data_IF_609669539870
#
_entry.id   IF_609669539870
#
_cell.length_a   1.000
_cell.length_b   1.000
_cell.length_c   1.000
_cell.angle_alpha   90.00
_cell.angle_beta   90.00
_cell.angle_gamma   90.00
#
_symmetry.space_group_name_H-M   'P 1'
#
loop_
_entity.id
_entity.type
_entity.pdbx_description
1 polymer ?
#
# COMPACT_ATOMS: atom_id res chain seq x y z
N UNK A 1 0.56 7.46 18.65
CA UNK A 1 1.27 8.11 17.36
C UNK A 1 0.72 6.81 16.93
N UNK A 2 0.79 7.61 15.22
CA UNK A 2 0.24 6.37 14.25
C UNK A 2 1.51 5.53 13.75
N UNK A 3 1.53 3.97 14.18
CA UNK A 3 2.31 3.18 14.14
C UNK A 3 3.61 2.97 13.00
N UNK A 4 2.43 3.47 11.67
CA UNK A 4 2.89 2.91 10.34
C UNK A 4 3.22 3.48 9.49
N UNK A 5 3.18 4.93 10.21
CA UNK A 5 3.93 6.12 9.51
C UNK A 5 5.18 5.72 9.91
N UNK A 6 5.67 5.55 10.36
CA UNK A 6 7.39 5.23 10.75
C UNK A 6 8.20 4.00 10.93
N UNK A 7 7.25 2.92 11.35
CA UNK A 7 7.90 1.73 11.44
C UNK A 7 6.85 0.86 10.68
N UNK A 8 7.39 0.54 9.11
CA UNK A 8 6.31 -0.48 8.84
C UNK A 8 7.65 -1.49 7.64
N UNK A 9 7.31 -2.54 7.52
CA UNK A 9 8.14 -3.51 6.61
C UNK A 9 7.43 -3.77 5.09
N UNK A 10 7.33 -3.91 4.32
CA UNK A 10 7.09 -4.55 3.28
C UNK A 10 7.14 -5.57 2.59
N UNK A 11 6.55 -7.25 2.47
CA UNK A 11 6.72 -8.02 1.98
C UNK A 11 6.11 -7.93 0.89
N UNK A 12 6.81 -9.02 -0.24
CA UNK A 12 5.42 -9.70 -1.34
C UNK A 12 5.82 -10.91 -1.53
N UNK A 13 4.92 -11.81 -2.15
CA UNK A 13 3.93 -13.15 -2.26
C UNK A 13 4.26 -12.95 -3.77
N UNK A 14 4.96 -13.11 -4.34
CA UNK A 14 5.17 -14.02 -6.06
C UNK A 14 4.83 -15.41 -6.69
N UNK A 15 3.71 -15.58 -6.55
CA UNK A 15 3.14 -16.87 -7.03
C UNK A 15 4.18 -17.50 -8.15
N UNK A 16 4.72 -19.06 -7.74
CA UNK A 16 5.19 -19.94 -8.44
C UNK A 16 3.91 -20.32 -9.40
N UNK A 17 2.79 -20.46 -8.50
CA UNK A 17 1.91 -20.56 -9.88
C UNK A 17 0.75 -19.79 -9.55
N UNK A 18 0.68 -18.61 -9.66
CA UNK A 18 -0.37 -17.39 -9.18
C UNK A 18 0.35 -16.38 -10.49
N UNK A 19 -0.82 -16.14 -11.06
CA UNK A 19 -0.78 -14.93 -12.27
C UNK A 19 -0.53 -13.63 -11.31
N UNK A 20 0.10 -13.12 -10.15
CA UNK A 20 -0.37 -11.80 -9.97
C UNK A 20 0.87 -11.59 -8.93
N UNK A 21 1.69 -10.94 -8.85
CA UNK A 21 2.82 -10.80 -7.46
C UNK A 21 1.96 -9.61 -6.81
N UNK A 22 1.63 -9.45 -5.56
CA UNK A 22 1.14 -9.39 -4.12
C UNK A 22 2.34 -7.91 -3.22
N UNK A 23 2.09 -7.19 -3.37
CA UNK A 23 2.97 -6.39 -2.20
C UNK A 23 1.99 -6.24 -1.07
N UNK A 24 2.39 -6.82 0.20
CA UNK A 24 2.36 -6.32 1.78
C UNK A 24 2.73 -5.46 2.13
N UNK A 25 2.29 -4.77 3.09
CA UNK A 25 2.78 -3.85 4.19
C UNK A 25 2.37 -4.51 5.43
N UNK A 26 2.96 -4.67 6.54
CA UNK A 26 3.02 -4.72 7.84
C UNK A 26 3.18 -3.80 9.20
N UNK A 27 3.01 -3.32 9.97
CA UNK A 27 3.00 -2.21 10.95
C UNK A 27 2.65 -2.94 11.94
N UNK A 28 3.74 -2.42 13.17
CA UNK A 28 3.64 -2.72 14.35
C UNK A 28 2.47 -2.97 15.02
N UNK A 29 1.86 -4.52 16.04
CA UNK A 29 0.87 -4.25 16.30
C UNK A 29 -0.63 -4.77 15.42
N UNK A 30 -0.27 -4.33 14.06
CA UNK A 30 -1.47 -4.31 12.77
C UNK A 30 -1.21 -5.78 12.25
N UNK A 31 -2.41 -6.24 11.53
CA UNK A 31 -1.97 -7.00 10.63
C UNK A 31 -1.29 -6.86 9.59
N UNK A 32 -0.94 -7.73 8.32
CA UNK A 32 -0.82 -6.76 6.83
C UNK A 32 -1.55 -6.46 6.46
N UNK A 33 -1.82 -5.76 5.76
CA UNK A 33 -2.56 -5.15 4.59
C UNK A 33 -1.78 -5.15 3.31
N UNK A 34 -2.84 -5.52 1.98
CA UNK A 34 -2.08 -5.59 0.39
C UNK A 34 -2.40 -3.95 0.05
N UNK A 35 -1.12 -3.97 -0.27
CA UNK A 35 -0.62 -2.54 -0.95
C UNK A 35 -1.11 -2.43 -2.58
N UNK A 36 -0.35 -3.25 -3.06
CA UNK A 36 -0.70 -3.39 -4.51
C UNK A 36 -0.64 -4.74 -4.91
N UNK A 37 -1.26 -5.18 -6.14
CA UNK A 37 -1.01 -6.45 -7.20
C UNK A 37 -0.39 -6.23 -8.10
N UNK A 38 0.62 -6.63 -8.81
CA UNK A 38 1.03 -6.46 -10.28
C UNK A 38 0.74 -7.18 -10.96
N UNK A 39 -0.65 -7.12 -11.68
CA UNK A 39 -0.98 -8.28 -12.97
C UNK A 39 0.02 -8.36 -13.56
N UNK A 40 0.60 -10.06 -13.52
CA UNK A 40 1.70 -10.53 -14.51
C UNK A 40 1.76 -11.89 -14.80
N UNK A 41 1.17 -12.25 -15.84
CA UNK A 41 2.09 -13.21 -17.00
C UNK A 41 3.50 -13.88 -15.97
N UNK A 42 3.24 -15.21 -15.86
CA UNK A 42 4.27 -15.98 -15.70
C UNK A 42 5.16 -15.63 -14.71
N UNK A 43 6.07 -15.83 -13.66
CA UNK A 43 6.58 -15.56 -13.15
C UNK A 43 7.85 -13.84 -12.57
N UNK A 44 6.42 -13.52 -12.49
CA UNK A 44 6.45 -11.65 -11.98
C UNK A 44 7.12 -11.87 -10.01
N UNK A 45 8.15 -11.80 -10.08
CA UNK A 45 9.02 -11.95 -8.61
C UNK A 45 9.02 -10.12 -9.27
N UNK A 46 9.19 -9.07 -7.86
CA UNK A 46 9.51 -7.75 -7.29
C UNK A 46 10.99 -8.20 -7.35
N UNK A 47 11.86 -7.86 -8.18
CA UNK A 47 13.54 -7.73 -8.28
C UNK A 47 14.28 -6.91 -7.06
N UNK A 48 13.71 -5.35 -7.16
CA UNK A 48 14.30 -4.46 -6.43
C UNK A 48 13.30 -4.02 -5.93
N UNK A 49 13.67 -3.48 -4.72
CA UNK A 49 12.31 -2.31 -3.83
C UNK A 49 13.44 -1.57 -2.93
N UNK A 50 13.10 -0.20 -3.12
CA UNK A 50 13.22 0.92 -2.33
C UNK A 50 11.72 1.77 -1.73
N UNK A 51 11.94 2.20 -0.86
CA UNK A 51 10.92 3.01 -0.37
C UNK A 51 11.78 4.53 -0.61
N UNK A 52 11.13 5.38 -0.33
CA UNK A 52 11.61 6.78 -0.80
C UNK A 52 10.90 7.85 -0.42
N UNK A 53 11.18 8.79 1.01
CA UNK A 53 9.80 9.98 0.67
C UNK A 53 8.10 9.81 1.07
N UNK A 54 7.88 8.27 1.36
CA UNK A 54 6.63 7.21 1.38
C UNK A 54 6.41 7.45 -0.27
N UNK A 55 6.87 6.88 -1.21
CA UNK A 55 6.62 6.26 -2.14
C UNK A 55 8.15 5.25 -2.60
N UNK A 56 6.67 4.21 -2.73
CA UNK A 56 7.54 2.88 -3.10
C UNK A 56 7.82 2.74 -4.71
N UNK A 57 9.03 1.82 -5.20
CA UNK A 57 9.56 2.24 -6.28
C UNK A 57 10.03 0.32 -6.60
N UNK A 58 9.52 -0.42 -7.22
CA UNK A 58 10.18 -1.49 -7.16
C UNK A 58 10.07 -2.17 -9.45
N UNK A 59 10.67 -2.62 -9.15
CA UNK A 59 11.13 -3.75 -10.43
C UNK A 59 10.66 -4.56 -10.66
N UNK A 60 10.12 -5.16 -11.63
CA UNK A 60 9.65 -6.40 -11.38
C UNK A 60 10.19 -7.44 -12.36
N UNK A 61 9.71 -8.46 -12.74
CA UNK A 61 10.55 -9.31 -13.96
C UNK A 61 9.58 -9.31 -15.26
N UNK A 62 8.88 -8.40 -15.36
CA UNK A 62 8.53 -7.72 -16.97
C UNK A 62 9.03 -6.56 -17.41
N UNK A 63 10.30 -6.36 -16.67
CA UNK A 63 10.51 -5.69 -16.85
C UNK A 63 10.37 -3.81 -16.62
N UNK A 64 9.41 -3.93 -16.41
CA UNK A 64 8.70 -2.77 -15.91
C UNK A 64 9.06 -2.14 -13.99
N UNK A 65 9.54 -1.15 -13.86
CA UNK A 65 9.47 -0.09 -12.63
C UNK A 65 8.54 0.17 -12.46
N UNK A 66 7.40 0.18 -11.51
CA UNK A 66 6.28 0.36 -10.29
C UNK A 66 6.33 1.77 -9.74
N UNK A 67 5.57 3.03 -9.14
CA UNK A 67 5.84 3.37 -8.59
C UNK A 67 4.71 3.43 -8.27
N UNK A 68 4.67 3.94 -6.67
CA UNK A 68 3.36 4.17 -5.49
C UNK A 68 2.95 4.86 -4.61
N UNK A 69 2.58 5.12 -4.13
CA UNK A 69 2.47 6.01 -2.90
C UNK A 69 1.10 4.82 -2.03
N UNK A 70 2.08 4.32 -0.63
CA UNK A 70 1.53 3.60 0.06
C UNK A 70 0.22 4.16 0.80
N UNK A 71 0.15 5.71 0.60
CA UNK A 71 -0.56 6.60 1.59
C UNK A 71 -1.47 7.26 0.37
N UNK A 72 -2.84 6.46 0.56
CA UNK A 72 -4.06 7.80 0.22
C UNK A 72 -4.66 7.46 1.92
N UNK A 73 -3.69 7.99 2.62
CA UNK A 73 -5.08 8.63 3.78
C UNK A 73 -6.64 9.23 3.16
N UNK A 74 -7.41 7.84 3.16
CA UNK A 74 -8.83 8.51 2.96
C UNK A 74 -8.74 9.89 4.19
N UNK A 75 -8.75 10.54 3.74
CA UNK A 75 -9.32 11.62 4.67
C UNK A 75 -10.97 11.35 4.80
N UNK A 76 -11.70 10.65 5.26
CA UNK A 76 -13.05 11.35 5.54
C UNK A 76 -12.80 12.27 6.59
N UNK A 77 -13.28 13.45 6.04
CA UNK A 77 -14.06 14.07 6.25
C UNK A 77 -15.18 14.38 7.07
N UNK A 78 -15.27 13.95 8.32
CA UNK A 78 -16.60 13.41 9.15
C UNK A 78 -17.15 15.32 8.47
N UNK A 79 -17.69 15.75 7.80
CA UNK A 79 -18.37 16.89 8.02
C UNK A 79 -19.80 16.69 8.77
N UNK A 80 -19.34 16.91 10.35
CA UNK A 80 -20.47 16.85 11.04
C UNK A 80 -22.04 17.63 10.81
N UNK A 81 -23.01 17.28 9.78
CA UNK A 81 -23.90 18.38 9.63
C UNK A 81 -25.21 18.15 10.71
N UNK A 82 -24.67 18.07 12.12
CA UNK A 82 -25.55 18.46 13.06
C UNK A 82 -25.29 20.19 13.38
N UNK A 83 -24.77 20.80 13.12
CA UNK A 83 -24.95 22.04 12.49
C UNK A 83 -26.10 22.71 11.91
N UNK A 84 -27.33 23.03 12.73
CA UNK A 84 -28.22 23.96 13.03
C UNK A 84 -29.41 23.59 13.19
N UNK A 85 -30.42 24.18 14.32
CA UNK A 85 -31.44 24.88 14.61
C UNK A 85 -31.15 26.00 15.58
N UNK A 86 -30.31 27.41 14.97
CA UNK A 86 -30.49 28.54 15.71
C UNK A 86 -31.66 29.47 15.77
N UNK A 87 -32.12 28.85 15.18
CA UNK A 87 -33.80 29.27 15.47
C UNK A 87 -35.01 28.46 15.99
N UNK A 88 -34.85 28.32 17.25
CA UNK A 88 -35.91 27.77 17.70
C UNK A 88 -36.34 28.46 19.44
#
# INVERSE_FOLDING_TARGET
MNSCKYNRGYFYIGGVVSSNAQLFRICPNTNADLVYTIASTSGAGIKTFTEFHNWLWFGAADGKVYVRRPFQELQIEMHNTNATNPLA
#
